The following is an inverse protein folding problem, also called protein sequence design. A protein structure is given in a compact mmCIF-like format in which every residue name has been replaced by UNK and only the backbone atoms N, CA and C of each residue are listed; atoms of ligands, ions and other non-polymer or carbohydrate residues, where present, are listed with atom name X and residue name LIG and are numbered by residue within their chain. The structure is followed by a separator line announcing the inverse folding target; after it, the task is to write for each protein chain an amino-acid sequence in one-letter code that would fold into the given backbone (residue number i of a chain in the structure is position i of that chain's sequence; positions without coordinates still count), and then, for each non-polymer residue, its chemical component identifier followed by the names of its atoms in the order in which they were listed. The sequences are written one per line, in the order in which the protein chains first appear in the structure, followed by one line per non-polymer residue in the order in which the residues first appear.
data_IF_599843278512
#
_entry.id   IF_599843278512
#
_cell.length_a   1.000
_cell.length_b   1.000
_cell.length_c   1.000
_cell.angle_alpha   90.00
_cell.angle_beta   90.00
_cell.angle_gamma   90.00
#
_symmetry.space_group_name_H-M   'P 1'
#
loop_
_entity.id
_entity.type
_entity.pdbx_description
1 polymer ?
#
# COMPACT_ATOMS: atom_id res chain seq x y z
N UNK A 1 -6.45 -31.04 -0.21
CA UNK A 1 -6.01 -29.73 0.59
C UNK A 1 -5.36 -28.90 0.09
N UNK A 2 -4.69 -28.56 -1.57
CA UNK A 2 -4.34 -27.70 -2.33
C UNK A 2 -5.36 -26.52 -2.45
N UNK A 3 -6.51 -26.92 -3.02
CA UNK A 3 -7.15 -25.66 -3.64
C UNK A 3 -7.62 -24.53 -2.66
N UNK A 4 -8.17 -24.77 -1.28
CA UNK A 4 -7.93 -23.82 -0.08
C UNK A 4 -6.80 -22.84 0.02
N UNK A 5 -5.56 -23.19 -0.13
CA UNK A 5 -4.01 -22.02 0.04
C UNK A 5 -4.69 -21.49 -1.19
N UNK A 6 -4.61 -21.53 -2.41
CA UNK A 6 -5.01 -21.41 -3.80
C UNK A 6 -5.76 -20.29 -3.90
N UNK A 7 -6.86 -20.58 -3.04
CA UNK A 7 -8.11 -19.36 -3.29
C UNK A 7 -7.84 -18.42 -2.47
N UNK A 8 -7.33 -18.76 -1.05
CA UNK A 8 -6.57 -17.51 -0.62
C UNK A 8 -5.98 -16.59 -0.73
N UNK A 9 -4.41 -16.81 -1.40
CA UNK A 9 -3.73 -16.33 -2.30
C UNK A 9 -4.38 -15.31 -3.47
N UNK A 10 -5.28 -15.94 -4.44
CA UNK A 10 -5.62 -15.23 -5.28
C UNK A 10 -6.75 -14.31 -4.40
N UNK A 11 -7.55 -14.05 -3.63
CA UNK A 11 -8.43 -13.12 -2.89
C UNK A 11 -7.34 -12.25 -2.18
N UNK A 12 -6.23 -12.37 -1.92
CA UNK A 12 -5.22 -11.63 -1.08
C UNK A 12 -4.69 -10.55 -2.32
N UNK A 13 -4.21 -11.68 -3.44
CA UNK A 13 -4.05 -10.69 -4.70
C UNK A 13 -4.70 -9.54 -4.70
N UNK A 14 -6.14 -10.27 -5.33
CA UNK A 14 -7.40 -9.27 -5.72
C UNK A 14 -7.53 -7.88 -5.25
N UNK A 15 -7.70 -8.37 -3.47
CA UNK A 15 -7.95 -6.77 -2.86
C UNK A 15 -6.64 -5.87 -2.40
N UNK A 16 -5.04 -6.59 -2.44
CA UNK A 16 -4.58 -5.78 -2.66
C UNK A 16 -4.42 -4.65 -3.85
N UNK A 17 -4.39 -5.81 -5.40
CA UNK A 17 -4.98 -5.07 -6.17
C UNK A 17 -6.15 -3.91 -6.15
N UNK A 18 -7.39 -4.19 -6.15
CA UNK A 18 -8.15 -3.25 -5.37
C UNK A 18 -7.53 -2.11 -4.54
N UNK A 19 -7.25 -2.12 -3.73
CA UNK A 19 -6.61 -0.75 -2.76
C UNK A 19 -5.49 -0.16 -3.66
N UNK A 20 -4.76 -0.50 -4.26
CA UNK A 20 -3.65 -0.01 -5.02
C UNK A 20 -4.42 0.95 -5.97
N UNK A 21 -5.49 0.32 -6.99
CA UNK A 21 -6.33 1.05 -8.11
C UNK A 21 -6.76 2.12 -7.18
N UNK A 22 -7.73 1.52 -5.87
CA UNK A 22 -8.46 3.07 -5.50
C UNK A 22 -7.73 4.18 -4.99
N UNK A 23 -6.35 3.80 -4.26
CA UNK A 23 -5.42 4.82 -4.16
C UNK A 23 -4.81 5.77 -5.60
N UNK A 24 -4.66 5.42 -6.47
CA UNK A 24 -3.91 5.57 -7.60
C UNK A 24 -4.94 6.50 -8.47
N UNK A 25 -6.22 6.19 -7.97
CA UNK A 25 -7.54 6.97 -8.43
C UNK A 25 -7.51 8.17 -7.95
N UNK A 26 -7.27 8.11 -6.27
CA UNK A 26 -7.62 9.18 -5.27
C UNK A 26 -6.10 10.34 -5.26
N UNK A 27 -5.14 9.76 -5.64
CA UNK A 27 -3.57 10.28 -5.82
C UNK A 27 -3.73 11.10 -6.97
N UNK A 28 -4.44 10.70 -7.89
CA UNK A 28 -4.86 11.08 -9.63
C UNK A 28 -5.71 12.76 -9.15
N UNK A 29 -6.86 12.42 -8.05
CA UNK A 29 -7.83 13.71 -7.51
C UNK A 29 -6.79 14.80 -7.07
N UNK A 30 -5.92 13.95 -6.57
CA UNK A 30 -5.03 15.19 -5.42
C UNK A 30 -4.17 15.76 -6.24
N UNK A 31 -3.10 14.87 -7.50
CA UNK A 31 -2.43 15.58 -7.92
C UNK A 31 -2.49 16.59 -8.86
N UNK A 32 -4.12 16.18 -9.46
CA UNK A 32 -4.47 17.30 -10.70
C UNK A 32 -5.43 18.37 -9.40
N UNK A 33 -5.26 18.85 -8.67
CA UNK A 33 -5.73 19.56 -7.94
C UNK A 33 -4.79 20.80 -7.24
N UNK A 34 -3.37 19.85 -7.39
CA UNK A 34 -1.85 20.51 -6.44
C UNK A 34 -1.25 20.86 -7.77
N UNK A 35 -1.61 20.54 -9.29
CA UNK A 35 -1.03 21.30 -10.28
C UNK A 35 -1.78 22.43 -11.07
N UNK A 36 -3.01 22.42 -10.27
CA UNK A 36 -4.05 23.83 -10.80
C UNK A 36 -3.25 25.05 -9.66
N UNK A 37 -2.25 24.53 -8.48
CA UNK A 37 -2.22 25.81 -7.49
C UNK A 37 -1.39 26.34 -7.77
N UNK A 38 -1.19 27.53 -8.05
CA UNK A 38 0.03 28.20 -8.68
C UNK A 38 1.05 28.63 -6.96
N UNK A 39 1.32 28.12 -6.45
CA UNK A 39 1.95 28.56 -4.75
C UNK A 39 1.08 28.77 -3.89
N UNK A 40 -0.68 28.44 -4.11
CA UNK A 40 -1.83 29.06 -2.80
C UNK A 40 -1.50 27.51 -2.02
N UNK A 41 -2.51 28.13 -0.96
CA UNK A 41 -2.57 26.74 0.47
C UNK A 41 -3.03 25.66 -0.26
N UNK A 42 -2.89 24.37 0.16
CA UNK A 42 -3.43 23.15 -0.03
C UNK A 42 -4.80 23.19 -0.26
N UNK A 43 -5.40 22.90 -1.53
CA UNK A 43 -6.68 23.03 -1.75
C UNK A 43 -7.55 22.26 -0.70
N UNK A 44 -8.40 22.77 -0.09
CA UNK A 44 -9.11 21.97 0.79
C UNK A 44 -10.93 21.71 0.62
N UNK A 45 -10.89 21.57 -0.85
CA UNK A 45 -12.16 20.87 -1.43
C UNK A 45 -12.51 19.88 -0.66
N UNK A 46 -14.14 19.61 -0.77
CA UNK A 46 -14.61 18.46 -0.24
C UNK A 46 -14.13 16.97 -0.77
N UNK A 47 -13.99 17.18 -1.93
CA UNK A 47 -13.55 15.81 -2.72
C UNK A 47 -11.43 15.51 -3.16
N UNK A 48 -10.82 17.04 -2.29
CA UNK A 48 -9.67 16.06 -2.03
C UNK A 48 -9.34 15.74 -0.64
N UNK A 49 -10.25 16.23 0.18
CA UNK A 49 -10.52 15.68 2.02
C UNK A 49 -11.09 13.69 1.57
N UNK A 50 -12.27 13.70 0.86
CA UNK A 50 -12.60 12.74 0.47
C UNK A 50 -11.58 11.55 0.04
N UNK A 51 -10.69 12.41 -1.23
CA UNK A 51 -9.93 11.22 -1.77
C UNK A 51 -8.14 11.28 -0.71
N UNK A 52 -8.20 12.21 0.17
CA UNK A 52 -7.25 11.29 0.85
C UNK A 52 -7.85 10.79 2.19
N UNK A 53 -9.10 10.70 2.40
CA UNK A 53 -9.44 9.92 3.67
C UNK A 53 -9.54 8.46 3.09
N UNK A 54 -10.05 8.19 1.37
CA UNK A 54 -9.94 7.10 0.69
C UNK A 54 -8.73 6.68 1.14
N UNK A 55 -7.62 7.31 0.80
CA UNK A 55 -6.47 7.05 0.73
C UNK A 55 -5.77 6.34 2.19
N UNK A 56 -6.02 6.89 3.44
CA UNK A 56 -5.67 6.37 4.79
C UNK A 56 -6.81 5.42 5.02
N UNK A 57 -7.82 5.24 4.62
CA UNK A 57 -8.69 3.88 4.53
C UNK A 57 -8.18 2.75 4.18
N UNK A 58 -7.85 2.69 2.94
CA UNK A 58 -7.12 1.58 2.12
C UNK A 58 -5.65 1.55 2.65
N UNK A 59 -5.25 2.37 2.78
CA UNK A 59 -3.67 2.34 3.72
C UNK A 59 -3.72 1.57 5.28
N UNK A 60 -4.65 1.87 5.82
CA UNK A 60 -5.21 1.27 7.29
C UNK A 60 -5.62 -0.71 6.82
N UNK A 61 -6.41 -0.65 5.72
CA UNK A 61 -6.67 -1.79 5.57
C UNK A 61 -5.76 -2.57 4.91
N UNK A 62 -4.42 -2.45 4.43
CA UNK A 62 -3.33 -3.08 3.46
C UNK A 62 -2.39 -3.30 4.98
N UNK A 63 -2.36 -2.35 5.76
CA UNK A 63 -2.08 -2.86 7.06
C UNK A 63 -2.65 -3.78 8.29
N UNK A 64 -3.62 -4.10 7.90
CA UNK A 64 -4.66 -5.47 8.42
C UNK A 64 -4.22 -6.16 7.24
N UNK A 65 -4.58 -6.49 6.27
CA UNK A 65 -4.37 -7.85 5.56
C UNK A 65 -2.53 -7.87 5.51
N UNK A 66 -1.43 -7.06 5.52
CA UNK A 66 -0.29 -7.62 6.40
C UNK A 66 -0.27 -7.92 7.66
N UNK A 67 -0.66 -7.95 8.46
CA UNK A 67 -0.28 -8.17 9.61
C UNK A 67 -1.31 -9.73 9.49
N UNK A 68 -2.47 -10.14 9.21
CA UNK A 68 -2.72 -10.90 8.87
C UNK A 68 -2.12 -12.19 8.18
N UNK A 69 -1.11 -11.64 6.83
CA UNK A 69 -0.99 -12.45 5.64
C UNK A 69 0.40 -12.04 5.78
N UNK A 70 1.24 -12.41 6.74
CA UNK A 70 3.30 -11.58 6.92
C UNK A 70 4.19 -12.28 5.93
N UNK A 71 3.58 -13.64 5.61
CA UNK A 71 4.25 -14.29 5.00
C UNK A 71 4.36 -14.26 3.27
N UNK A 72 2.68 -13.96 3.13
CA UNK A 72 2.76 -13.99 1.96
C UNK A 72 2.57 -12.56 0.76
N UNK A 73 2.14 -10.88 1.47
CA UNK A 73 2.22 -10.27 1.05
C UNK A 73 3.91 -9.54 0.79
N UNK A 74 4.85 -10.31 1.40
CA UNK A 74 5.98 -9.44 0.96
C UNK A 74 6.28 -10.28 -0.12
N UNK A 75 5.85 -11.08 -0.18
CA UNK A 75 6.26 -12.32 -1.61
C UNK A 75 5.31 -11.65 -2.95
N UNK A 76 4.17 -10.94 -2.62
CA UNK A 76 3.52 -10.59 -3.79
C UNK A 76 4.02 -8.86 -4.42
N UNK A 77 4.37 -8.03 -3.24
CA UNK A 77 5.04 -7.02 -3.13
C UNK A 77 6.45 -7.06 -4.15
N UNK A 78 7.06 -8.35 -3.76
CA UNK A 78 8.33 -8.38 -4.67
C UNK A 78 8.16 -8.75 -6.03
N UNK A 79 7.19 -9.55 -6.35
CA UNK A 79 6.93 -9.74 -8.18
C UNK A 79 5.96 -8.02 -8.75
N UNK A 80 5.35 -7.41 -7.95
CA UNK A 80 4.50 -6.03 -8.13
C UNK A 80 5.45 -4.81 -7.32
N UNK A 81 6.46 -4.58 -8.48
CA UNK A 81 6.86 -3.67 -7.53
C UNK A 81 6.63 -1.89 -7.73
N UNK A 82 5.40 -2.03 -8.80
CA UNK A 82 4.84 -0.85 -9.25
C UNK A 82 3.81 -0.79 -7.75
N UNK A 83 3.10 -1.63 -7.28
CA UNK A 83 1.95 -1.82 -6.26
C UNK A 83 2.99 -1.28 -4.93
N UNK A 84 4.16 -1.67 -4.71
CA UNK A 84 5.03 -1.42 -3.54
C UNK A 84 5.31 0.14 -3.72
N UNK A 85 5.57 0.66 -4.90
CA UNK A 85 5.78 2.24 -4.99
C UNK A 85 4.65 3.29 -4.35
N UNK A 86 3.42 2.49 -5.04
CA UNK A 86 2.34 3.05 -4.83
C UNK A 86 1.76 3.05 -2.90
N UNK A 87 1.63 2.05 -2.73
CA UNK A 87 1.81 1.72 -1.36
C UNK A 87 2.71 2.46 -0.46
N UNK A 88 3.80 2.65 -0.79
CA UNK A 88 5.10 3.54 -0.52
C UNK A 88 4.41 4.92 -0.32
N UNK A 89 4.18 5.10 -1.53
CA UNK A 89 3.45 6.89 -1.94
C UNK A 89 2.55 7.16 -1.12
N UNK A 90 1.41 5.89 -1.07
CA UNK A 90 0.26 6.51 0.00
C UNK A 90 0.38 7.03 1.42
N UNK A 91 1.46 6.41 2.01
CA UNK A 91 1.93 6.58 3.59
C UNK A 91 2.22 8.08 3.56
N UNK A 92 2.93 8.86 2.79
CA UNK A 92 3.31 10.00 2.31
C UNK A 92 1.84 10.97 2.05
N UNK A 93 0.82 10.50 1.55
CA UNK A 93 -0.16 11.12 1.53
C UNK A 93 -1.19 11.24 2.95
N UNK A 94 -0.71 10.16 3.33
CA UNK A 94 -1.18 10.22 5.37
C UNK A 94 -0.63 11.24 5.76
N UNK A 95 0.34 11.74 5.80
CA UNK A 95 1.22 12.57 6.31
C UNK A 95 0.60 14.02 6.03
N UNK A 96 0.29 14.45 4.86
CA UNK A 96 -0.56 15.57 4.60
C UNK A 96 -2.02 15.74 5.29
N UNK A 97 -2.98 14.39 5.60
CA UNK A 97 -3.99 14.43 6.23
C UNK A 97 -4.29 15.69 7.38
N UNK A 98 -2.80 15.67 8.25
CA UNK A 98 -2.89 15.85 9.58
C UNK A 98 -3.24 17.10 9.64
N UNK A 99 -3.04 18.08 8.50
CA UNK A 99 -3.18 19.85 8.87
C UNK A 99 -4.78 19.82 8.19
N UNK A 100 -5.62 19.07 7.68
CA UNK A 100 -6.89 19.09 7.61
C UNK A 100 -8.18 18.47 8.37
N UNK A 101 -7.68 17.63 9.32
CA UNK A 101 -8.19 17.16 10.37
C UNK A 101 -8.46 17.57 11.89
N UNK A 102 -9.50 17.52 12.36
CA UNK A 102 -9.42 18.12 14.39
C UNK A 102 -8.33 17.08 15.04
N UNK A 103 -7.92 17.79 15.73
CA UNK A 103 -6.94 16.60 17.23
C UNK A 103 -7.49 15.69 17.31
N UNK A 104 -8.44 14.85 17.37
CA UNK A 104 -9.39 13.75 17.70
C UNK A 104 -9.30 12.33 16.03
N UNK A 105 -9.07 13.50 15.12
CA UNK A 105 -8.68 12.24 13.63
C UNK A 105 -7.63 12.41 13.96
N UNK A 106 -6.68 13.40 14.02
CA UNK A 106 -5.19 13.57 13.91
C UNK A 106 -4.42 12.05 15.01
N UNK A 107 -5.00 12.36 16.18
CA UNK A 107 -4.61 11.18 17.13
C UNK A 107 -4.62 9.84 15.99
N UNK A 108 -5.88 9.64 15.64
CA UNK A 108 -5.91 8.28 15.32
C UNK A 108 -4.97 7.93 14.30
N UNK A 109 -4.92 8.96 12.82
CA UNK A 109 -3.81 9.15 12.06
C UNK A 109 -2.83 8.88 12.54
N UNK A 110 -1.66 9.57 13.61
CA UNK A 110 -0.69 8.95 14.37
C UNK A 110 -0.64 7.99 14.82
N UNK A 111 -1.68 6.95 14.94
CA UNK A 111 -1.74 5.78 15.77
C UNK A 111 -1.61 4.64 14.28
N UNK A 112 -2.16 5.15 13.62
CA UNK A 112 -1.85 4.09 12.28
C UNK A 112 -1.07 4.06 11.63
N UNK A 113 -0.10 5.27 11.21
CA UNK A 113 1.44 5.76 11.06
C UNK A 113 2.45 4.77 11.63
N UNK A 114 2.09 4.74 13.30
CA UNK A 114 3.02 4.24 14.00
C UNK A 114 2.86 2.61 13.50
N UNK A 115 2.08 2.15 13.47
CA UNK A 115 1.91 0.27 13.32
C UNK A 115 2.61 0.40 11.66
N UNK A 116 1.92 1.21 11.13
CA UNK A 116 2.91 1.03 9.49
C UNK A 116 4.26 0.94 9.48
N UNK A 117 4.69 2.09 10.38
CA UNK A 117 6.45 2.26 9.98
C UNK A 117 7.08 1.24 11.44
N UNK A 118 6.14 0.44 12.37
CA UNK A 118 6.55 -0.82 12.84
C UNK A 118 6.81 -1.58 11.37
N UNK A 119 6.20 -1.83 11.11
CA UNK A 119 5.78 -2.65 9.75
C UNK A 119 7.36 -2.38 9.33
N UNK A 120 7.43 -1.44 8.86
CA UNK A 120 8.68 -1.19 7.68
C UNK A 120 9.76 -1.27 8.79
N UNK A 121 10.22 -1.13 9.40
CA UNK A 121 11.34 -1.35 10.30
C UNK A 121 11.51 -2.83 10.31
N UNK A 122 10.41 -3.62 11.14
CA UNK A 122 10.15 -5.10 10.91
C UNK A 122 10.60 -5.75 9.81
N UNK A 123 9.91 -5.25 8.45
CA UNK A 123 10.66 -5.80 7.20
C UNK A 123 11.78 -5.65 6.35
N UNK A 124 12.25 -4.44 7.33
CA UNK A 124 14.11 -4.00 6.61
C UNK A 124 15.00 -4.77 7.93
N UNK A 125 14.74 -4.82 9.34
CA UNK A 125 15.45 -6.03 9.92
C UNK A 125 15.76 -7.20 9.32
N UNK A 126 14.41 -7.78 8.47
CA UNK A 126 14.61 -9.09 7.68
C UNK A 126 15.11 -9.56 6.63
N UNK A 127 15.17 -8.17 6.25
CA UNK A 127 15.93 -7.72 4.66
C UNK A 127 17.74 -7.85 4.31
N UNK A 128 17.97 -7.97 5.55
CA UNK A 128 19.69 -7.69 6.15
C UNK A 128 20.45 -9.20 5.43
N UNK A 129 19.50 -9.99 6.02
CA UNK A 129 20.12 -11.19 6.14
C UNK A 129 19.66 -12.11 4.62
N UNK A 130 19.49 -11.14 3.24
CA UNK A 130 19.30 -12.12 2.23
C UNK A 130 18.96 -11.22 0.90
N UNK A 131 20.39 -10.74 1.13
CA UNK A 131 20.54 -10.29 -0.63
C UNK A 131 22.29 -10.65 -0.95
N UNK A 132 21.66 -11.28 -1.80
CA UNK A 132 22.90 -11.81 -2.93
C UNK A 132 21.76 -12.82 -4.18
N UNK A 133 21.93 -12.04 -5.26
CA UNK A 133 21.33 -12.96 -6.53
C UNK A 133 19.66 -13.11 -6.54
N UNK A 134 19.24 -12.28 -7.41
CA UNK A 134 18.60 -12.73 -8.35
C UNK A 134 17.97 -11.52 -9.66
N UNK A 135 18.03 -12.03 -10.70
CA UNK A 135 18.00 -10.99 -11.78
C UNK A 135 17.14 -10.25 -12.66
N UNK A 136 16.85 -8.91 -13.12
CA UNK A 136 15.99 -8.45 -13.67
C UNK A 136 14.61 -9.10 -14.87
N UNK A 137 13.84 -8.15 -14.50
CA UNK A 137 13.04 -7.91 -16.15
C UNK A 137 11.82 -8.96 -16.12
N UNK A 138 10.40 -8.43 -16.25
CA UNK A 138 9.02 -8.83 -17.03
C UNK A 138 8.06 -10.04 -16.90
N UNK A 139 7.23 -10.33 -15.66
CA UNK A 139 5.95 -10.80 -15.91
C UNK A 139 5.74 -10.41 -14.65
N UNK A 140 4.23 -9.49 -14.70
CA UNK A 140 3.29 -9.20 -13.61
C UNK A 140 2.29 -10.94 -13.71
N UNK A 141 1.85 -11.25 -14.98
CA UNK A 141 1.73 -12.69 -14.48
C UNK A 141 1.85 -13.91 -14.66
N UNK A 142 2.78 -13.79 -15.04
CA UNK A 142 3.85 -15.17 -14.92
C UNK A 142 4.14 -15.76 -13.68
N UNK A 143 4.51 -14.72 -13.02
CA UNK A 143 4.87 -14.40 -11.46
C UNK A 143 3.79 -15.32 -10.39
N UNK A 144 3.11 -14.72 -10.51
CA UNK A 144 2.39 -15.64 -9.80
C UNK A 144 1.93 -17.30 -10.06
N UNK A 145 1.93 -17.56 -11.40
CA UNK A 145 2.04 -19.10 -11.10
C UNK A 145 3.24 -19.75 -11.11
N UNK A 146 3.91 -18.96 -10.92
CA UNK A 146 5.61 -19.38 -10.35
C UNK A 146 5.61 -19.56 -8.86
N UNK A 147 4.89 -18.22 -8.00
CA UNK A 147 4.71 -18.45 -6.65
C UNK A 147 3.66 -19.63 -6.20
N UNK A 148 2.64 -20.30 -7.09
CA UNK A 148 1.94 -21.37 -6.19
C UNK A 148 2.72 -23.03 -6.87
N UNK A 149 3.59 -22.89 -7.90
CA UNK A 149 4.52 -24.09 -8.10
C UNK A 149 5.82 -24.06 -6.92
N UNK A 150 6.13 -23.13 -6.59
CA UNK A 150 7.31 -22.95 -5.38
C UNK A 150 6.88 -23.22 -3.91
N UNK A 151 5.41 -23.94 -3.79
CA UNK A 151 4.93 -24.43 -2.45
C UNK A 151 5.01 -25.91 -2.28
N UNK A 152 5.12 -26.38 -3.39
CA UNK A 152 4.95 -28.03 -3.82
C UNK A 152 6.63 -28.75 -3.23
#
# INVERSE_FOLDING_TARGET
MEDKHDRKLIIIIELIEHIVHSIQDSSTIIDNARSNLNNETFPKSDGIIEALFLILENVAFFGDIVLHFPNMVPKILRLEKKWREILMLSIQYTDSIQHFVDESTNAVISLAKQELNNFKQKSESTNYEKDNNLPNEKKSKKGFTKLLKLEL
#
